data_IF_084919549683
#
_entry.id   IF_084919549683
#
_cell.length_a   1.000
_cell.length_b   1.000
_cell.length_c   1.000
_cell.angle_alpha   90.00
_cell.angle_beta   90.00
_cell.angle_gamma   90.00
#
_symmetry.space_group_name_H-M   'P 1'
#
loop_
_entity.id
_entity.type
_entity.pdbx_description
1 polymer ?
#
# COMPACT_ATOMS: atom_id res chain seq x y z
N UNK A 1 22.16 2.69 1.12
CA UNK A 1 21.65 2.02 -0.07
C UNK A 1 20.97 0.39 0.52
N UNK A 2 20.06 -0.06 1.34
CA UNK A 2 19.27 -0.93 1.51
C UNK A 2 19.25 -1.92 0.52
N UNK A 3 19.08 -3.22 1.01
CA UNK A 3 18.99 -4.43 0.23
C UNK A 3 17.91 -4.24 -0.89
N UNK A 4 17.99 -4.64 -2.44
CA UNK A 4 17.26 -4.64 -2.89
C UNK A 4 15.86 -5.51 -2.77
N UNK A 5 14.75 -4.99 -2.94
CA UNK A 5 13.51 -5.60 -2.77
C UNK A 5 13.78 -6.58 -3.61
N UNK A 6 13.37 -8.14 -3.46
CA UNK A 6 13.53 -9.16 -3.92
C UNK A 6 11.37 -9.50 -4.41
N UNK A 7 11.15 -8.47 -4.88
CA UNK A 7 9.30 -8.42 -5.04
C UNK A 7 8.76 -9.28 -5.58
N UNK A 8 9.60 -9.97 -6.83
CA UNK A 8 9.03 -11.64 -7.66
C UNK A 8 9.24 -12.94 -6.73
N UNK A 9 10.05 -12.92 -5.70
CA UNK A 9 10.46 -13.89 -4.40
C UNK A 9 9.33 -13.70 -3.51
N UNK A 10 8.75 -12.62 -3.13
CA UNK A 10 7.86 -12.05 -2.22
C UNK A 10 6.60 -12.49 -2.36
N UNK A 11 6.32 -12.05 -3.69
CA UNK A 11 5.09 -12.40 -4.62
C UNK A 11 4.32 -14.03 -4.69
N UNK A 12 6.18 -14.67 -4.99
CA UNK A 12 5.88 -16.25 -5.61
C UNK A 12 5.85 -17.10 -4.12
N UNK A 13 5.94 -16.76 -2.69
CA UNK A 13 5.70 -17.20 -1.65
C UNK A 13 4.26 -16.59 -1.02
N UNK A 14 3.57 -15.54 -1.14
CA UNK A 14 2.32 -15.74 -0.75
C UNK A 14 1.28 -16.13 -0.88
N UNK A 15 0.55 -16.46 -0.32
CA UNK A 15 -0.39 -17.64 0.30
C UNK A 15 -1.94 -16.80 -0.50
N UNK A 16 -2.43 -15.19 -0.24
CA UNK A 16 -3.08 -14.62 -0.68
C UNK A 16 -2.75 -13.48 -1.60
N UNK A 17 -3.53 -13.15 -2.15
CA UNK A 17 -3.96 -12.13 -3.02
C UNK A 17 -4.76 -10.96 -2.67
N UNK A 18 -4.86 -9.76 -2.71
CA UNK A 18 -5.86 -8.96 -2.28
C UNK A 18 -6.17 -7.98 -3.34
N UNK A 19 -7.08 -7.46 -3.97
CA UNK A 19 -7.14 -5.87 -4.25
C UNK A 19 -7.67 -5.13 -3.38
N UNK A 20 -7.55 -4.05 -4.31
CA UNK A 20 -7.85 -2.39 -2.89
C UNK A 20 -9.27 -2.59 -2.69
N UNK A 21 -10.24 -3.38 -2.84
CA UNK A 21 -11.51 -3.14 -2.73
C UNK A 21 -11.49 -4.39 -1.39
N UNK A 22 -10.95 -5.34 -1.35
CA UNK A 22 -11.27 -6.47 -0.70
C UNK A 22 -10.39 -5.84 0.31
N UNK A 23 -9.02 -5.27 0.33
CA UNK A 23 -8.55 -4.82 1.40
C UNK A 23 -9.04 -3.75 1.90
N UNK A 24 -9.29 -2.80 1.83
CA UNK A 24 -9.83 -1.73 2.43
C UNK A 24 -11.25 -1.93 3.13
N UNK A 25 -12.27 -3.04 2.31
CA UNK A 25 -13.31 -3.31 3.17
C UNK A 25 -12.62 -4.71 4.38
N UNK A 26 -11.49 -5.58 3.94
CA UNK A 26 -11.61 -5.47 5.31
C UNK A 26 -10.91 -4.61 6.49
N UNK A 27 -10.17 -3.87 6.02
CA UNK A 27 -9.92 -2.65 6.97
C UNK A 27 -10.90 -1.89 7.94
N UNK A 28 -12.11 -1.66 6.88
CA UNK A 28 -12.93 -0.92 7.50
C UNK A 28 -13.72 -1.85 8.29
N UNK A 29 -14.30 -3.45 7.69
CA UNK A 29 -14.58 -4.21 9.31
C UNK A 29 -13.27 -4.16 10.46
N UNK A 30 -12.56 -4.10 10.67
CA UNK A 30 -11.44 -3.98 11.78
C UNK A 30 -11.88 -2.16 12.42
N UNK A 31 -12.47 -1.34 11.96
CA UNK A 31 -12.61 0.05 12.28
C UNK A 31 -12.19 1.27 11.36
N UNK A 32 -11.38 0.93 10.83
CA UNK A 32 -10.50 1.70 9.87
C UNK A 32 -10.99 2.26 8.60
N UNK A 33 -12.26 3.14 8.58
CA UNK A 33 -12.21 4.05 7.09
C UNK A 33 -11.40 4.98 6.72
N UNK A 34 -10.98 4.72 5.76
CA UNK A 34 -9.91 5.21 5.26
C UNK A 34 -10.95 5.83 3.78
N UNK A 35 -10.76 6.73 3.86
CA UNK A 35 -11.52 7.75 2.75
C UNK A 35 -10.57 7.90 1.16
N UNK A 36 -10.56 8.13 0.04
CA UNK A 36 -9.95 7.96 -1.25
C UNK A 36 -8.67 8.73 -1.31
N UNK A 37 -8.72 10.19 -0.50
CA UNK A 37 -7.35 10.57 -0.51
C UNK A 37 -5.93 9.68 0.23
N UNK A 38 -6.70 8.08 1.33
CA UNK A 38 -5.74 7.78 1.91
C UNK A 38 -5.95 5.93 1.70
N UNK A 39 -6.43 5.98 -0.24
CA UNK A 39 -6.77 5.05 -0.27
C UNK A 39 -5.51 4.35 -1.60
N UNK A 40 -4.52 4.29 -1.17
CA UNK A 40 -3.22 4.62 -2.21
C UNK A 40 -2.79 2.97 -2.58
N UNK A 41 -3.07 1.73 -1.82
CA UNK A 41 -3.13 0.61 -1.75
C UNK A 41 -3.92 0.18 -3.44
N UNK A 42 -2.80 -0.35 -4.16
CA UNK A 42 -3.89 -1.30 -5.13
C UNK A 42 -3.72 -2.87 -5.15
N UNK A 43 -2.96 -3.71 -4.45
CA UNK A 43 -2.80 -5.23 -4.70
C UNK A 43 -2.03 -5.06 -3.47
N UNK A 44 -2.20 -6.33 -2.89
CA UNK A 44 -1.65 -7.03 -1.48
C UNK A 44 -1.37 -8.32 -1.77
N UNK A 45 0.01 -8.97 -1.71
CA UNK A 45 0.13 -10.24 -1.43
C UNK A 45 0.85 -10.74 -0.08
N UNK A 46 -0.05 -11.31 0.40
CA UNK A 46 0.33 -11.51 2.52
C UNK A 46 0.96 -13.07 1.74
N UNK A 47 2.02 -13.29 2.70
CA UNK A 47 2.18 -14.89 3.16
C UNK A 47 2.76 -14.84 4.71
N UNK A 48 3.53 -15.83 4.93
CA UNK A 48 4.23 -16.15 6.34
C UNK A 48 5.26 -15.00 6.77
N UNK A 49 4.36 -14.50 7.84
CA UNK A 49 5.51 -13.60 8.31
C UNK A 49 6.16 -12.25 7.44
N UNK A 50 5.16 -12.13 5.92
CA UNK A 50 5.52 -11.21 5.28
C UNK A 50 4.66 -10.44 4.18
N UNK A 51 4.38 -9.08 4.03
CA UNK A 51 3.38 -8.78 2.93
C UNK A 51 4.31 -7.88 1.80
N UNK A 52 3.73 -7.98 0.52
CA UNK A 52 3.98 -6.59 -0.44
C UNK A 52 2.96 -6.59 -0.65
N UNK A 53 2.99 -5.01 -0.82
CA UNK A 53 2.03 -4.00 -1.33
C UNK A 53 2.48 -3.56 -1.99
N UNK A 54 1.44 -3.35 -3.65
CA UNK A 54 1.64 -2.20 -4.59
C UNK A 54 0.94 -0.77 -4.01
N UNK A 55 1.67 -0.02 -4.19
CA UNK A 55 1.08 1.53 -4.08
C UNK A 55 1.15 2.33 -4.74
N UNK A 56 0.19 3.19 -5.14
CA UNK A 56 -0.32 4.22 -6.00
C UNK A 56 -0.49 5.54 -5.45
N UNK A 57 0.19 6.45 -6.00
CA UNK A 57 -0.77 7.96 -5.71
C UNK A 57 -1.77 8.14 -5.62
N UNK A 58 -2.92 8.13 -4.64
CA UNK A 58 -4.28 8.90 -5.38
C UNK A 58 -4.04 9.90 -6.52
N UNK A 59 -5.19 9.85 -7.11
CA UNK A 59 -5.82 11.32 -7.45
C UNK A 59 -5.88 12.39 -7.32
N UNK A 60 -4.81 13.53 -7.67
CA UNK A 60 -4.87 14.96 -6.74
C UNK A 60 -3.97 14.72 -5.75
N UNK A 61 -3.07 13.56 -5.48
CA UNK A 61 -2.45 13.64 -4.41
C UNK A 61 -0.74 14.49 -4.60
N UNK A 62 -0.79 13.82 -5.84
CA UNK A 62 0.83 14.64 -6.61
C UNK A 62 0.31 15.59 -7.19
N UNK A 63 0.36 17.21 -6.70
CA UNK A 63 0.17 18.10 -7.16
C UNK A 63 1.69 19.40 -7.74
N UNK A 64 1.17 20.42 -7.71
CA UNK A 64 2.95 21.70 -7.76
C UNK A 64 3.23 21.23 -6.64
N UNK A 65 2.89 20.88 -5.05
CA UNK A 65 3.91 20.85 -4.25
C UNK A 65 4.08 19.31 -3.62
N UNK A 66 4.19 18.21 -4.45
CA UNK A 66 4.47 17.21 -4.75
C UNK A 66 6.03 16.98 -4.24
N UNK A 67 6.99 18.09 -4.67
CA UNK A 67 8.53 18.22 -4.84
C UNK A 67 8.79 18.31 -3.31
N UNK A 68 8.08 19.47 -2.24
CA UNK A 68 8.05 19.72 -1.10
C UNK A 68 7.95 19.06 0.06
N UNK A 69 8.01 17.58 -0.32
CA UNK A 69 7.88 16.15 0.24
C UNK A 69 8.98 15.31 -0.22
N UNK A 70 10.11 15.26 0.83
CA UNK A 70 10.96 13.57 0.71
C UNK A 70 10.31 11.97 0.62
N UNK A 71 8.70 12.23 1.34
CA UNK A 71 7.94 10.94 0.94
C UNK A 71 7.02 11.61 1.24
N UNK A 72 5.68 11.58 0.81
CA UNK A 72 4.58 12.10 0.63
C UNK A 72 3.90 11.48 2.10
N UNK A 73 3.24 11.72 3.27
CA UNK A 73 3.09 11.35 4.87
C UNK A 73 1.63 10.31 3.91
N UNK A 74 0.85 10.27 3.22
CA UNK A 74 -0.15 9.31 2.40
C UNK A 74 0.40 8.14 2.37
N UNK A 75 1.69 8.38 1.41
CA UNK A 75 2.22 7.20 0.66
C UNK A 75 2.96 6.50 1.81
N UNK A 76 3.52 7.36 2.84
CA UNK A 76 4.10 6.82 4.01
C UNK A 76 3.06 5.82 5.24
N UNK A 77 1.37 6.60 5.33
CA UNK A 77 0.47 6.15 6.05
C UNK A 77 0.61 4.77 5.16
N UNK A 78 0.12 4.74 3.81
CA UNK A 78 -0.36 3.22 3.76
C UNK A 78 0.68 2.10 3.25
N UNK A 79 2.60 2.22 3.97
CA UNK A 79 2.67 0.96 4.46
C UNK A 79 2.49 1.14 5.68
N UNK A 80 1.65 1.14 6.48
CA UNK A 80 1.36 0.66 7.87
C UNK A 80 0.24 0.40 8.11
N UNK A 81 -0.73 0.59 6.86
CA UNK A 81 -2.36 -0.21 6.69
C UNK A 81 -2.53 -1.68 6.33
#
# INVERSE_FOLDING_TARGET
LGPVLDAAGIRARAERRLDAETCYAGLAALGYHYGPAFQAIEEVWTGAGEVLAKVRPPAGLLGPDAGEHHLHPVLLDACFQ
#
